data_IF_431841641883
#
_entry.id   IF_431841641883
#
_cell.length_a   1.000
_cell.length_b   1.000
_cell.length_c   1.000
_cell.angle_alpha   90.00
_cell.angle_beta   90.00
_cell.angle_gamma   90.00
#
_symmetry.space_group_name_H-M   'P 1'
#
loop_
_entity.id
_entity.type
_entity.pdbx_description
1 polymer ?
#
# COMPACT_ATOMS: atom_id res chain seq x y z
N UNK A 1 27.45 -4.83 -7.39
CA UNK A 1 26.88 -5.75 -8.51
C UNK A 1 26.54 -6.80 -7.91
N UNK A 2 26.88 -8.22 -7.21
CA UNK A 2 25.99 -9.24 -6.50
C UNK A 2 24.73 -9.12 -5.53
N UNK A 3 24.77 -7.92 -4.84
CA UNK A 3 23.66 -7.39 -3.58
C UNK A 3 21.86 -7.17 -4.71
N UNK A 4 21.85 -6.40 -5.54
CA UNK A 4 20.71 -6.00 -6.30
C UNK A 4 20.39 -6.42 -6.81
N UNK A 5 20.93 -7.72 -7.70
CA UNK A 5 20.87 -8.63 -8.53
C UNK A 5 20.38 -9.96 -7.76
N UNK A 6 20.94 -10.61 -6.66
CA UNK A 6 20.68 -11.25 -5.07
C UNK A 6 19.44 -11.02 -4.86
N UNK A 7 18.87 -9.71 -4.50
CA UNK A 7 18.11 -9.20 -3.72
C UNK A 7 16.21 -9.65 -4.40
N UNK A 8 17.12 -8.87 -5.46
CA UNK A 8 15.92 -9.38 -6.82
C UNK A 8 15.62 -10.83 -7.12
N UNK A 9 16.33 -11.47 -7.18
CA UNK A 9 16.78 -12.82 -7.82
C UNK A 9 15.67 -13.66 -6.31
N UNK A 10 15.95 -13.20 -5.35
CA UNK A 10 15.54 -14.03 -3.98
C UNK A 10 14.21 -13.63 -3.76
N UNK A 11 13.74 -12.27 -4.14
CA UNK A 11 12.41 -12.02 -4.32
C UNK A 11 11.57 -12.16 -5.55
N UNK A 12 11.91 -12.53 -6.18
CA UNK A 12 11.23 -13.37 -7.10
C UNK A 12 11.45 -14.53 -6.50
N UNK A 13 12.52 -15.60 -6.31
CA UNK A 13 11.99 -16.79 -6.06
C UNK A 13 11.30 -17.14 -4.98
N UNK A 14 10.68 -16.12 -3.84
CA UNK A 14 10.43 -16.16 -2.75
C UNK A 14 8.58 -15.86 -3.67
N UNK A 15 8.51 -14.73 -4.88
CA UNK A 15 7.14 -14.53 -5.09
C UNK A 15 7.07 -15.50 -5.99
N UNK A 16 7.84 -16.38 -6.21
CA UNK A 16 7.05 -17.87 -7.12
C UNK A 16 6.69 -18.91 -5.99
N UNK A 17 7.72 -19.06 -4.93
CA UNK A 17 6.76 -20.31 -3.52
C UNK A 17 5.92 -19.66 -3.34
N UNK A 18 5.31 -18.20 -2.47
CA UNK A 18 4.25 -17.82 -2.42
C UNK A 18 3.01 -17.83 -3.69
N UNK A 19 3.18 -18.04 -5.16
CA UNK A 19 2.46 -18.19 -5.58
C UNK A 19 2.24 -19.66 -6.19
N UNK A 20 2.68 -20.34 -5.45
CA UNK A 20 2.37 -21.64 -5.68
C UNK A 20 1.43 -21.90 -4.31
N UNK A 21 1.92 -21.44 -3.15
CA UNK A 21 0.95 -21.25 -1.94
C UNK A 21 -0.48 -20.83 -2.36
N UNK A 22 -0.43 -19.89 -2.84
CA UNK A 22 -2.14 -19.32 -3.12
C UNK A 22 -2.59 -20.18 -3.91
N UNK A 23 -2.35 -21.59 -4.96
CA UNK A 23 -3.55 -22.26 -5.46
C UNK A 23 -3.90 -23.23 -4.03
N UNK A 24 -3.10 -23.81 -3.16
CA UNK A 24 -3.67 -24.31 -2.04
C UNK A 24 -4.60 -23.43 -1.36
N UNK A 25 -5.25 -22.27 -1.71
CA UNK A 25 -6.19 -21.50 -1.09
C UNK A 25 -7.43 -22.05 -0.95
N UNK A 26 -8.31 -23.00 -0.08
CA UNK A 26 -9.91 -23.23 -0.15
C UNK A 26 -10.25 -22.33 -0.86
N UNK A 27 -10.97 -22.43 -1.62
CA UNK A 27 -12.31 -21.60 -2.67
C UNK A 27 -13.44 -22.31 -1.30
N UNK A 28 -14.02 -20.83 -1.09
CA UNK A 28 -15.39 -20.69 -0.22
C UNK A 28 -16.79 -20.42 -1.06
N UNK A 29 -16.43 -20.36 -2.47
CA UNK A 29 -17.31 -19.39 -3.26
C UNK A 29 -18.42 -18.63 -3.41
N UNK A 30 -17.83 -17.71 -1.72
CA UNK A 30 -18.69 -16.53 -1.42
C UNK A 30 -18.58 -15.41 -2.28
N UNK A 31 -17.05 -15.48 -3.09
CA UNK A 31 -17.00 -14.16 -4.10
C UNK A 31 -16.56 -14.25 -5.13
N UNK A 32 -17.61 -12.92 -6.56
CA UNK A 32 -17.45 -13.70 -7.49
C UNK A 32 -15.68 -13.95 -8.27
N UNK A 33 -14.61 -13.75 -7.66
CA UNK A 33 -13.22 -14.13 -8.04
C UNK A 33 -12.73 -14.97 -7.02
N UNK A 34 -12.15 -16.02 -7.28
CA UNK A 34 -11.58 -17.06 -6.56
C UNK A 34 -10.55 -16.36 -5.70
N UNK A 35 -10.42 -16.43 -4.71
CA UNK A 35 -9.39 -16.39 -3.28
C UNK A 35 -8.13 -15.77 -3.37
N UNK A 36 -7.52 -16.97 -4.25
CA UNK A 36 -6.08 -17.21 -4.86
C UNK A 36 -5.87 -15.61 -6.37
N UNK A 37 -6.94 -14.95 -6.38
CA UNK A 37 -6.92 -13.71 -7.63
C UNK A 37 -5.69 -12.84 -6.90
N UNK A 38 -6.20 -12.60 -6.19
CA UNK A 38 -5.69 -11.23 -5.46
C UNK A 38 -4.21 -11.06 -4.99
N UNK A 39 -4.21 -12.20 -4.04
CA UNK A 39 -2.43 -12.65 -3.92
C UNK A 39 -2.06 -12.27 -5.27
N UNK A 40 -2.37 -13.56 -6.55
CA UNK A 40 -1.54 -13.45 -7.26
C UNK A 40 -1.07 -12.36 -7.81
N UNK A 41 -2.04 -11.45 -8.55
CA UNK A 41 -1.99 -10.20 -8.73
C UNK A 41 -0.70 -9.40 -8.08
N UNK A 42 -0.61 -9.27 -6.79
CA UNK A 42 -0.13 -8.37 -6.50
C UNK A 42 1.22 -9.34 -6.29
N UNK A 43 1.61 -10.77 -6.45
CA UNK A 43 2.91 -11.57 -6.79
C UNK A 43 3.35 -11.10 -7.73
N UNK A 44 2.64 -11.23 -8.57
CA UNK A 44 3.11 -10.85 -10.07
C UNK A 44 3.38 -9.15 -10.44
N UNK A 45 2.38 -8.49 -9.74
CA UNK A 45 3.54 -7.15 -9.89
C UNK A 45 5.13 -6.92 -9.26
N UNK A 46 4.65 -7.56 -7.69
CA UNK A 46 6.07 -7.61 -7.05
C UNK A 46 7.04 -7.90 -7.83
N UNK A 47 6.88 -9.16 -8.69
CA UNK A 47 7.90 -10.18 -9.38
C UNK A 47 8.07 -9.44 -10.48
N UNK A 48 7.37 -9.04 -11.35
CA UNK A 48 7.86 -8.02 -12.62
C UNK A 48 8.72 -6.79 -11.67
N UNK A 49 8.43 -5.92 -10.70
CA UNK A 49 9.54 -4.89 -10.50
C UNK A 49 10.76 -5.68 -9.66
N UNK A 50 10.95 -6.74 -9.30
CA UNK A 50 11.59 -7.94 -8.74
C UNK A 50 12.96 -7.86 -9.83
N UNK A 51 12.12 -8.43 -11.18
CA UNK A 51 13.10 -9.08 -12.49
C UNK A 51 13.39 -7.62 -13.00
N UNK A 52 12.79 -6.23 -12.87
CA UNK A 52 13.28 -5.07 -13.26
C UNK A 52 14.87 -4.93 -12.28
N UNK A 53 14.66 -4.75 -11.12
CA UNK A 53 15.88 -4.74 -10.46
C UNK A 53 16.62 -5.51 -10.85
N UNK A 54 16.92 -6.97 -11.10
CA UNK A 54 17.82 -7.37 -11.09
C UNK A 54 18.17 -7.21 -12.37
N UNK A 55 17.48 -7.15 -13.89
CA UNK A 55 18.12 -6.87 -14.62
C UNK A 55 18.80 -5.50 -14.79
N UNK A 56 18.69 -4.24 -14.22
CA UNK A 56 19.20 -3.16 -13.84
C UNK A 56 20.27 -3.46 -13.02
N UNK A 57 20.19 -4.13 -11.94
CA UNK A 57 21.76 -4.67 -11.19
C UNK A 57 22.54 -5.30 -12.14
N UNK A 58 22.17 -6.10 -13.03
CA UNK A 58 23.04 -6.72 -14.24
C UNK A 58 23.41 -5.91 -15.31
N UNK A 59 22.72 -5.06 -15.37
CA UNK A 59 23.31 -4.00 -16.94
C UNK A 59 23.59 -2.71 -16.61
N UNK A 60 23.61 -2.34 -15.40
CA UNK A 60 24.25 -0.72 -14.99
C UNK A 60 25.62 -0.75 -13.97
N UNK A 61 26.90 -0.82 -14.65
CA UNK A 61 28.10 -0.57 -14.27
C UNK A 61 28.20 -0.11 -12.59
N UNK A 62 29.10 0.27 -11.81
CA UNK A 62 28.75 0.51 -9.99
C UNK A 62 28.89 1.86 -10.46
N UNK A 63 27.88 2.57 -10.88
CA UNK A 63 27.98 4.09 -10.23
C UNK A 63 27.30 3.99 -9.24
N UNK A 64 27.98 4.74 -7.55
CA UNK A 64 27.50 4.92 -7.00
C UNK A 64 25.96 5.29 -6.63
N UNK A 65 25.02 4.26 -6.97
CA UNK A 65 23.75 4.68 -5.90
C UNK A 65 24.37 5.99 -4.66
N UNK A 66 24.67 7.06 -4.95
CA UNK A 66 24.60 8.33 -4.32
C UNK A 66 23.33 8.64 -3.85
N UNK A 67 22.91 8.48 -2.80
CA UNK A 67 22.52 9.20 -1.80
C UNK A 67 21.04 9.44 -1.84
N UNK A 68 21.12 8.83 -0.12
CA UNK A 68 19.83 10.44 0.48
C UNK A 68 19.19 10.90 0.11
N UNK A 69 17.65 10.04 0.15
CA UNK A 69 16.26 11.34 0.21
C UNK A 69 16.60 10.99 2.26
N UNK A 70 17.46 11.48 2.59
CA UNK A 70 17.24 11.97 3.77
C UNK A 70 17.24 13.74 2.91
N UNK A 71 16.19 14.29 3.77
CA UNK A 71 15.60 15.56 3.55
C UNK A 71 16.68 16.10 4.60
N UNK A 72 18.30 16.22 3.97
CA UNK A 72 18.92 17.77 4.56
C UNK A 72 18.45 18.55 4.86
N UNK A 73 18.06 18.73 6.51
CA UNK A 73 17.62 19.88 7.08
C UNK A 73 16.58 19.64 7.90
N UNK A 74 16.07 18.38 8.23
CA UNK A 74 15.52 18.47 9.60
C UNK A 74 16.41 17.48 10.61
N UNK A 75 16.42 18.43 11.68
CA UNK A 75 16.68 18.10 12.99
C UNK A 75 16.19 16.16 13.39
N UNK A 76 16.48 15.32 13.56
CA UNK A 76 15.85 14.27 14.12
C UNK A 76 14.46 14.90 15.04
N UNK A 77 13.56 15.20 15.20
CA UNK A 77 12.36 15.21 16.15
C UNK A 77 11.97 13.77 16.38
N UNK A 78 13.02 13.21 17.27
CA UNK A 78 13.06 11.69 17.83
C UNK A 78 11.48 12.03 18.42
N UNK A 79 10.94 12.85 18.76
CA UNK A 79 9.58 12.54 19.56
C UNK A 79 8.48 13.12 18.59
N UNK A 80 8.33 13.35 17.48
CA UNK A 80 7.69 13.45 16.13
C UNK A 80 7.47 11.79 15.10
N UNK A 81 8.62 11.25 15.27
CA UNK A 81 8.81 10.12 14.25
C UNK A 81 9.01 9.21 15.59
N UNK A 82 8.73 9.12 16.76
CA UNK A 82 8.21 7.96 17.36
C UNK A 82 6.71 7.89 17.59
N UNK A 83 5.88 9.04 17.43
CA UNK A 83 4.33 8.78 17.72
C UNK A 83 3.85 8.95 16.01
N UNK A 84 4.22 8.11 14.96
CA UNK A 84 4.10 8.07 13.63
C UNK A 84 3.83 6.77 13.50
N UNK A 85 4.29 5.85 14.06
CA UNK A 85 3.82 4.11 14.25
C UNK A 85 2.07 4.51 15.08
N UNK A 86 2.27 4.92 16.10
CA UNK A 86 1.10 5.07 16.88
C UNK A 86 -0.09 5.85 16.27
N UNK A 87 -0.14 7.26 15.60
CA UNK A 87 -0.82 7.57 14.85
C UNK A 87 -1.37 6.64 13.47
N UNK A 88 -0.16 5.93 12.37
CA UNK A 88 -0.70 4.93 11.49
C UNK A 88 -1.81 3.85 12.30
N UNK A 89 -1.63 3.30 13.70
CA UNK A 89 -2.61 2.32 14.16
C UNK A 89 -3.71 3.07 14.73
N UNK A 90 -3.27 4.28 15.43
CA UNK A 90 -4.68 4.97 15.53
C UNK A 90 -5.36 5.47 14.34
N UNK A 91 -5.11 5.65 13.75
CA UNK A 91 -5.84 5.88 12.17
C UNK A 91 -6.78 4.68 11.53
N UNK A 92 -5.88 3.44 11.50
CA UNK A 92 -6.59 2.21 11.27
C UNK A 92 -7.30 1.90 12.17
N UNK A 93 -7.21 1.34 13.66
CA UNK A 93 -8.06 1.26 14.65
C UNK A 93 -9.58 2.35 14.57
N UNK A 94 -9.55 3.47 14.18
CA UNK A 94 -10.19 4.12 13.89
C UNK A 94 -10.96 4.13 12.71
N UNK A 95 -10.94 3.88 11.29
CA UNK A 95 -11.21 3.62 10.49
C UNK A 95 -12.14 1.97 10.74
N UNK A 96 -11.62 0.96 11.30
CA UNK A 96 -12.55 0.01 11.83
C UNK A 96 -13.19 -0.07 12.34
N UNK A 97 -13.75 0.46 13.63
CA UNK A 97 -14.61 1.20 14.45
C UNK A 97 -15.35 1.84 13.83
N UNK A 98 -15.11 3.10 12.82
CA UNK A 98 -16.16 3.88 12.11
C UNK A 98 -16.91 3.37 11.03
N UNK A 99 -16.01 1.92 10.29
CA UNK A 99 -16.97 1.28 9.12
C UNK A 99 -18.24 0.84 9.30
N UNK A 100 -18.69 0.45 10.94
CA UNK A 100 -20.21 0.40 10.90
C UNK A 100 -20.41 0.83 10.60
N UNK A 101 -20.28 2.50 11.23
CA UNK A 101 -21.63 3.54 11.13
C UNK A 101 -21.21 4.56 9.82
N UNK A 102 -20.42 4.65 9.08
CA UNK A 102 -19.98 5.70 8.21
C UNK A 102 -19.50 4.87 7.06
N UNK A 103 -19.64 3.44 6.86
CA UNK A 103 -19.50 2.69 5.92
C UNK A 103 -17.75 2.55 5.80
N UNK A 104 -17.61 2.01 4.51
CA UNK A 104 -16.29 1.73 4.14
C UNK A 104 -15.71 3.10 3.42
N UNK A 105 -16.61 3.89 2.93
CA UNK A 105 -16.36 4.72 2.05
C UNK A 105 -15.29 6.18 2.31
N UNK A 106 -16.74 6.39 3.41
CA UNK A 106 -16.08 7.90 4.36
C UNK A 106 -15.20 7.58 5.50
N UNK A 107 -15.23 5.69 5.64
CA UNK A 107 -14.47 5.35 6.63
C UNK A 107 -12.71 5.80 6.60
N UNK A 108 -12.74 5.86 5.16
CA UNK A 108 -11.48 5.02 4.09
C UNK A 108 -10.76 6.67 4.15
N UNK A 109 -12.13 7.67 3.34
CA UNK A 109 -11.76 8.81 2.96
C UNK A 109 -10.98 9.63 4.33
N UNK A 110 -11.80 9.91 5.78
CA UNK A 110 -11.18 10.42 7.15
C UNK A 110 -9.93 9.79 7.20
N UNK A 111 -9.60 8.35 7.49
CA UNK A 111 -8.48 7.87 7.22
C UNK A 111 -7.24 8.31 6.97
N UNK A 112 -7.20 7.98 5.68
CA UNK A 112 -6.47 8.35 4.49
C UNK A 112 -5.61 9.97 4.34
N UNK A 113 -6.85 10.86 4.94
CA UNK A 113 -7.11 12.34 4.72
C UNK A 113 -6.43 12.69 6.14
N UNK A 114 -6.76 12.23 7.66
CA UNK A 114 -6.14 12.02 8.40
C UNK A 114 -4.38 11.86 8.46
N UNK A 115 -4.49 10.80 7.74
CA UNK A 115 -2.53 10.00 7.86
C UNK A 115 -2.34 11.14 6.78
N UNK A 116 -2.67 11.79 5.72
CA UNK A 116 -1.92 12.61 4.93
C UNK A 116 -1.33 13.81 5.57
N UNK A 117 -2.75 14.21 6.51
CA UNK A 117 -2.47 15.57 7.49
C UNK A 117 -1.22 15.45 8.35
N UNK A 118 -1.68 14.52 9.20
CA UNK A 118 -0.86 14.18 10.71
C UNK A 118 0.91 14.06 10.12
N UNK A 119 1.05 13.24 8.84
CA UNK A 119 2.23 12.64 8.48
C UNK A 119 3.08 14.28 7.19
N UNK A 120 2.40 14.71 6.46
CA UNK A 120 2.34 15.95 5.47
C UNK A 120 2.61 16.91 5.99
N UNK A 121 2.84 17.72 5.00
CA UNK A 121 2.90 19.32 5.28
C UNK A 121 1.22 19.57 6.00
N UNK A 122 1.38 21.04 6.60
CA UNK A 122 0.12 21.32 7.26
C UNK A 122 -0.46 22.86 6.65
N UNK A 123 0.01 23.04 5.27
CA UNK A 123 -0.18 23.60 4.81
C UNK A 123 -1.37 24.01 3.96
N UNK A 124 -2.10 25.28 3.61
CA UNK A 124 -3.93 24.76 3.52
C UNK A 124 -3.48 24.17 2.21
N UNK A 125 -2.58 24.64 0.53
CA UNK A 125 -2.38 23.89 -0.25
C UNK A 125 -2.25 22.62 -0.16
N UNK A 126 -1.17 22.09 0.59
CA UNK A 126 -0.99 20.55 0.94
C UNK A 126 -2.36 20.20 1.70
N UNK A 127 -2.91 20.95 2.63
CA UNK A 127 -4.34 19.82 2.81
C UNK A 127 -5.35 19.63 1.68
N UNK A 128 -5.39 20.92 0.70
CA UNK A 128 -6.70 20.55 -0.23
C UNK A 128 -5.63 19.44 -1.07
N UNK A 129 -4.41 19.56 -1.20
CA UNK A 129 -3.91 17.96 -1.95
C UNK A 129 -4.27 16.68 -1.27
N UNK A 130 -4.18 16.86 0.26
CA UNK A 130 -4.28 15.67 0.80
C UNK A 130 -5.66 14.76 0.78
N UNK A 131 -6.89 16.17 0.58
CA UNK A 131 -8.54 15.61 0.23
C UNK A 131 -8.60 15.20 -1.27
N UNK A 132 -7.64 15.95 -2.27
CA UNK A 132 -7.57 15.29 -3.52
C UNK A 132 -7.07 13.94 -3.56
N UNK A 133 -6.09 13.85 -3.18
CA UNK A 133 -5.66 12.30 -3.26
C UNK A 133 -6.15 11.26 -2.10
N UNK A 134 -6.61 11.67 -1.13
CA UNK A 134 -7.47 10.74 -0.34
C UNK A 134 -8.90 10.47 -1.23
N UNK A 135 -9.76 11.76 -1.35
CA UNK A 135 -10.86 11.02 -2.50
C UNK A 135 -10.28 10.17 -4.05
N UNK A 136 -9.60 10.51 -4.86
CA UNK A 136 -8.94 9.46 -5.82
C UNK A 136 -8.43 8.09 -5.39
N UNK A 137 -8.06 8.05 -4.36
CA UNK A 137 -7.32 7.07 -4.01
C UNK A 137 -8.29 5.95 -3.33
N UNK A 138 -9.37 6.58 -2.42
CA UNK A 138 -10.62 5.92 -1.81
C UNK A 138 -11.43 5.17 -2.76
N UNK A 139 -11.81 6.48 -3.50
CA UNK A 139 -12.90 6.28 -4.57
C UNK A 139 -12.60 5.10 -5.35
N UNK A 140 -11.20 4.78 -5.81
CA UNK A 140 -10.79 4.16 -7.42
C UNK A 140 -10.77 2.92 -6.63
N UNK A 141 -10.16 2.64 -5.13
CA UNK A 141 -10.26 1.07 -4.39
C UNK A 141 -11.70 0.80 -4.07
N UNK A 142 -12.87 1.60 -3.47
CA UNK A 142 -14.11 1.47 -3.55
C UNK A 142 -14.56 0.54 -4.76
N UNK A 143 -14.55 1.61 -6.31
CA UNK A 143 -14.77 1.36 -7.68
C UNK A 143 -14.17 0.09 -7.52
N UNK A 144 -12.92 -0.02 -8.07
CA UNK A 144 -12.44 -1.66 -7.86
C UNK A 144 -12.79 -2.72 -7.37
N UNK A 145 -12.67 -2.70 -5.77
CA UNK A 145 -13.99 -3.44 -5.25
C UNK A 145 -14.99 -3.75 -5.63
N UNK A 146 -15.88 -2.84 -5.74
CA UNK A 146 -17.37 -3.18 -5.73
C UNK A 146 -17.75 -3.65 -7.09
N UNK A 147 -16.97 -3.19 -8.31
CA UNK A 147 -17.63 -3.26 -9.57
C UNK A 147 -16.88 -4.25 -10.16
N UNK A 148 -15.25 -4.38 -9.92
CA UNK A 148 -14.12 -5.20 -10.39
C UNK A 148 -14.13 -6.87 -9.94
N UNK A 149 -13.98 -6.76 -8.88
CA UNK A 149 -13.98 -7.92 -7.76
C UNK A 149 -15.19 -7.95 -7.32
N UNK A 150 -16.72 -7.10 -7.70
CA UNK A 150 -17.64 -7.19 -6.80
C UNK A 150 -18.07 -8.06 -4.87
N UNK A 151 -16.95 -7.57 -4.71
CA UNK A 151 -16.96 -7.52 -3.12
C UNK A 151 -17.74 -6.74 -2.70
N UNK A 152 -18.67 -7.05 -1.30
CA UNK A 152 -19.37 -6.24 -0.60
C UNK A 152 -18.63 -5.32 0.34
N UNK A 153 -18.76 -4.58 0.18
CA UNK A 153 -18.12 -3.17 0.88
C UNK A 153 -19.32 -3.13 1.99
N UNK A 154 -19.09 -2.38 2.95
CA UNK A 154 -20.01 -1.86 3.90
C UNK A 154 -20.36 -0.30 3.47
N UNK A 155 -21.45 -0.74 3.34
CA UNK A 155 -22.23 0.79 2.89
C UNK A 155 -22.50 1.48 4.06
N UNK A 156 -22.98 2.90 3.40
CA UNK A 156 -23.48 3.56 4.26
C UNK A 156 -25.21 2.96 5.12
N UNK A 157 -24.44 2.58 6.96
CA UNK A 157 -25.85 1.58 7.23
C UNK A 157 -26.70 2.58 8.25
N UNK A 158 -28.09 2.96 7.35
CA UNK A 158 -29.27 3.35 8.63
C UNK A 158 -30.19 2.56 7.97
#
# INVERSE_FOLDING_TARGET
MKREAFLGAATVLLCAVLYYQTTLIADYGFAQVGADVWPKMILGAIAALALLQMALGLYRPRSRVGSEVSPAGARPDWRGSALVPFTVFGAIIGFALLVPFAGFTVSGLLMVFVLLTVIGPKTPRAIAAHAAIAAVSVLSVAFFFSYVMGVLLPGWAL
#
